data_IF_673871854706
#
_entry.id   IF_673871854706
#
_cell.length_a   1.000
_cell.length_b   1.000
_cell.length_c   1.000
_cell.angle_alpha   90.00
_cell.angle_beta   90.00
_cell.angle_gamma   90.00
#
_symmetry.space_group_name_H-M   'P 1'
#
loop_
_entity.id
_entity.type
_entity.pdbx_description
1 polymer ?
#
# COMPACT_ATOMS: atom_id res chain seq x y z
N UNK A 1 -8.27 -35.65 4.86
CA UNK A 1 -7.11 -34.15 4.94
C UNK A 1 -7.68 -33.05 4.37
N UNK A 2 -8.07 -33.00 3.46
CA UNK A 2 -8.61 -31.55 2.91
C UNK A 2 -9.56 -30.83 3.63
N UNK A 3 -10.39 -31.38 4.19
CA UNK A 3 -11.39 -31.12 5.02
C UNK A 3 -10.71 -29.70 6.17
N UNK A 4 -9.47 -30.33 6.83
CA UNK A 4 -9.18 -30.15 7.91
C UNK A 4 -8.06 -28.66 7.73
N UNK A 5 -7.81 -28.51 6.50
CA UNK A 5 -6.91 -27.30 5.97
C UNK A 5 -7.88 -26.12 5.50
N UNK A 6 -9.37 -26.96 5.05
CA UNK A 6 -10.03 -25.55 4.56
C UNK A 6 -10.70 -24.97 6.38
N UNK A 7 -11.27 -26.21 7.26
CA UNK A 7 -11.38 -25.38 8.34
C UNK A 7 -10.37 -24.50 9.46
N UNK A 8 -9.09 -25.10 9.05
CA UNK A 8 -8.14 -24.34 9.80
C UNK A 8 -7.79 -22.97 9.46
N UNK A 9 -7.88 -22.91 7.82
CA UNK A 9 -7.67 -21.73 7.14
C UNK A 9 -8.84 -20.69 7.65
N UNK A 10 -10.23 -21.13 7.20
CA UNK A 10 -11.24 -20.18 7.46
C UNK A 10 -11.72 -20.11 8.56
N UNK A 11 -11.55 -20.97 9.43
CA UNK A 11 -12.15 -20.62 10.60
C UNK A 11 -10.57 -19.85 12.00
N UNK A 12 -9.50 -20.05 11.70
CA UNK A 12 -8.39 -19.31 12.09
C UNK A 12 -8.81 -17.67 11.98
N UNK A 13 -8.53 -17.71 10.41
CA UNK A 13 -9.31 -16.41 9.70
C UNK A 13 -10.29 -15.94 10.31
N UNK A 14 -11.50 -16.71 10.39
CA UNK A 14 -12.59 -15.78 11.10
C UNK A 14 -12.15 -15.50 12.81
N UNK A 15 -11.66 -16.16 13.34
CA UNK A 15 -11.67 -15.58 14.81
C UNK A 15 -10.43 -14.77 15.01
N UNK A 16 -9.51 -14.51 14.15
CA UNK A 16 -8.53 -13.74 14.57
C UNK A 16 -9.07 -12.09 13.80
N UNK A 17 -10.06 -11.62 13.09
CA UNK A 17 -11.04 -11.21 12.33
C UNK A 17 -12.00 -10.54 13.58
N UNK A 18 -12.31 -11.50 14.71
CA UNK A 18 -13.51 -11.36 15.60
C UNK A 18 -12.62 -10.65 16.75
N UNK A 19 -11.35 -11.04 17.05
CA UNK A 19 -10.99 -10.59 17.88
C UNK A 19 -9.96 -9.51 17.54
N UNK A 20 -10.31 -8.63 16.19
CA UNK A 20 -10.17 -7.56 16.30
C UNK A 20 -8.48 -7.03 15.02
N UNK A 21 -7.78 -8.47 15.07
CA UNK A 21 -6.58 -8.29 14.53
C UNK A 21 -6.60 -7.91 13.17
N UNK A 22 -5.63 -6.87 12.90
CA UNK A 22 -5.30 -6.17 11.63
C UNK A 22 -5.60 -7.64 10.37
N UNK A 23 -6.15 -7.27 9.41
CA UNK A 23 -6.47 -7.76 8.29
C UNK A 23 -5.27 -8.57 7.24
N UNK A 24 -4.07 -8.26 7.07
CA UNK A 24 -3.39 -8.23 6.79
C UNK A 24 -2.35 -9.38 8.18
N UNK A 25 -2.64 -9.38 8.95
CA UNK A 25 -2.12 -10.17 9.78
C UNK A 25 -2.89 -11.62 10.17
N UNK A 26 -4.51 -11.58 10.03
CA UNK A 26 -5.31 -12.56 9.80
C UNK A 26 -4.85 -13.35 8.90
N UNK A 27 -4.23 -12.75 7.56
CA UNK A 27 -4.38 -13.98 6.38
C UNK A 27 -3.23 -14.61 6.59
N UNK A 28 -1.74 -13.61 7.06
CA UNK A 28 -0.60 -14.20 7.16
C UNK A 28 -0.64 -15.80 8.14
N UNK A 29 -1.36 -15.26 9.47
CA UNK A 29 -1.66 -16.55 10.45
C UNK A 29 -2.66 -17.53 10.59
N UNK A 30 -3.41 -17.19 9.78
CA UNK A 30 -4.50 -18.31 9.27
C UNK A 30 -3.78 -19.05 8.06
N UNK A 31 -3.08 -18.74 6.94
CA UNK A 31 -2.81 -19.12 5.71
C UNK A 31 -1.09 -20.14 6.33
N UNK A 32 -0.56 -19.17 7.34
CA UNK A 32 0.75 -19.97 8.12
C UNK A 32 0.46 -21.10 8.91
N UNK A 33 -0.54 -20.99 9.82
CA UNK A 33 -1.84 -22.32 10.47
C UNK A 33 -1.70 -23.30 9.24
N UNK A 34 -1.95 -23.02 8.35
CA UNK A 34 -2.64 -24.35 7.21
C UNK A 34 -1.53 -25.29 6.91
N UNK A 35 -0.85 -24.12 6.19
CA UNK A 35 0.61 -24.79 5.23
C UNK A 35 1.38 -25.61 6.47
N UNK A 36 1.14 -25.44 7.46
CA UNK A 36 2.08 -26.04 8.46
C UNK A 36 1.77 -27.57 8.81
N UNK A 37 0.36 -28.24 8.62
CA UNK A 37 -0.59 -28.58 9.17
C UNK A 37 -0.44 -29.84 7.36
N UNK A 38 -0.04 -29.26 6.35
CA UNK A 38 0.52 -29.89 4.76
C UNK A 38 1.93 -30.14 4.37
N UNK A 39 2.81 -29.27 5.03
CA UNK A 39 3.82 -29.37 4.79
C UNK A 39 5.01 -29.35 6.19
N UNK A 40 5.99 -29.97 5.98
CA UNK A 40 6.95 -29.95 6.92
C UNK A 40 7.35 -28.30 7.21
N UNK A 41 7.95 -28.13 8.45
CA UNK A 41 8.19 -27.07 8.93
C UNK A 41 9.44 -25.91 8.37
N UNK A 42 10.25 -26.34 7.74
CA UNK A 42 11.45 -26.48 7.04
C UNK A 42 10.91 -25.60 5.62
N UNK A 43 9.98 -26.02 4.66
CA UNK A 43 9.75 -25.70 3.24
C UNK A 43 8.54 -24.45 3.51
N UNK A 44 7.16 -24.72 5.02
CA UNK A 44 6.47 -24.07 5.27
C UNK A 44 6.92 -22.63 5.46
N UNK A 45 8.24 -22.63 6.09
CA UNK A 45 8.47 -21.02 6.67
C UNK A 45 9.26 -20.66 5.40
N UNK A 46 9.55 -21.09 4.31
CA UNK A 46 10.44 -20.65 3.28
C UNK A 46 9.74 -20.61 2.38
N UNK A 47 8.32 -21.02 2.16
CA UNK A 47 7.29 -20.25 1.09
C UNK A 47 6.64 -19.14 1.89
N UNK A 48 6.75 -18.70 3.03
CA UNK A 48 5.88 -17.68 3.56
C UNK A 48 6.93 -16.72 3.87
N UNK A 49 8.34 -16.77 3.93
CA UNK A 49 8.99 -15.83 3.84
C UNK A 49 9.15 -15.50 2.72
N UNK A 50 9.13 -16.16 1.68
CA UNK A 50 9.06 -15.50 0.26
C UNK A 50 7.72 -14.90 -0.22
N UNK A 51 6.94 -15.30 -0.28
CA UNK A 51 5.66 -14.65 0.18
C UNK A 51 5.23 -13.18 0.80
N UNK A 52 5.87 -13.02 2.17
CA UNK A 52 6.40 -12.07 2.50
C UNK A 52 7.27 -10.92 1.68
N UNK A 53 8.50 -11.57 1.22
CA UNK A 53 9.61 -10.83 0.49
C UNK A 53 8.99 -10.46 -0.76
N UNK A 54 8.06 -11.13 -1.46
CA UNK A 54 7.75 -11.16 -2.50
C UNK A 54 6.37 -9.22 -2.44
N UNK A 55 5.93 -9.81 -1.22
CA UNK A 55 4.39 -8.12 -1.28
C UNK A 55 5.70 -7.04 -0.85
N UNK A 56 6.88 -7.19 -0.33
CA UNK A 56 7.48 -5.80 -0.81
C UNK A 56 8.48 -5.25 -1.75
N UNK A 57 8.46 -6.30 -2.72
CA UNK A 57 8.29 -6.35 -4.09
C UNK A 57 7.59 -5.63 -5.01
N UNK A 58 6.45 -5.11 -4.44
CA UNK A 58 5.11 -4.81 -5.14
C UNK A 58 5.70 -3.24 -5.43
N UNK A 59 5.74 -3.00 -7.05
CA UNK A 59 5.63 -1.86 -7.67
C UNK A 59 5.07 -0.11 -7.07
N UNK A 60 3.81 -0.46 -6.33
CA UNK A 60 2.94 0.04 -5.83
C UNK A 60 3.97 0.68 -4.89
N UNK A 61 4.52 -0.14 -3.63
CA UNK A 61 5.58 0.47 -2.58
C UNK A 61 6.26 1.22 -3.14
N UNK A 62 6.90 0.63 -4.47
CA UNK A 62 8.03 1.73 -4.75
C UNK A 62 7.52 3.08 -5.27
N UNK A 63 6.10 3.10 -5.72
CA UNK A 63 5.37 4.73 -6.11
C UNK A 63 5.82 5.63 -5.22
N UNK A 64 5.51 5.23 -3.78
CA UNK A 64 5.70 6.17 -2.44
C UNK A 64 7.36 6.82 -1.99
N UNK A 65 7.97 6.35 -2.23
CA UNK A 65 9.74 7.18 -2.20
C UNK A 65 9.83 7.50 -3.71
N UNK A 66 9.60 7.40 -4.62
CA UNK A 66 9.73 8.23 -6.12
C UNK A 66 8.74 9.61 -5.75
N UNK A 67 7.52 9.27 -5.24
CA UNK A 67 6.32 10.54 -5.10
C UNK A 67 7.46 11.18 -4.18
N UNK A 68 7.69 10.76 -3.84
CA UNK A 68 8.27 11.76 -2.31
C UNK A 68 9.67 12.67 -2.79
N UNK A 69 10.60 11.88 -3.74
CA UNK A 69 11.74 12.08 -4.42
C UNK A 69 11.17 13.00 -5.25
N UNK A 70 10.67 12.82 -5.93
CA UNK A 70 9.92 13.69 -7.42
C UNK A 70 9.43 14.91 -6.89
N UNK A 71 8.50 14.91 -5.91
CA UNK A 71 8.27 15.84 -5.22
C UNK A 71 9.11 16.98 -4.04
N UNK A 72 10.37 16.43 -3.59
CA UNK A 72 11.44 17.03 -3.15
C UNK A 72 12.55 17.73 -4.54
N UNK A 73 12.74 17.26 -5.39
CA UNK A 73 13.48 17.80 -6.50
C UNK A 73 12.57 19.00 -7.27
N UNK A 74 10.89 19.10 -7.10
CA UNK A 74 10.29 19.82 -7.59
C UNK A 74 10.10 20.98 -7.17
N UNK A 75 9.93 20.72 -5.52
CA UNK A 75 10.23 21.85 -4.74
C UNK A 75 11.58 22.54 -4.62
N UNK A 76 13.06 21.72 -4.57
CA UNK A 76 14.19 22.37 -4.50
C UNK A 76 14.47 23.18 -5.73
N UNK A 77 14.09 22.70 -7.07
CA UNK A 77 14.41 22.91 -8.33
C UNK A 77 13.27 24.17 -8.78
N UNK A 78 12.45 24.64 -7.40
CA UNK A 78 11.78 25.74 -7.87
C UNK A 78 10.43 25.50 -9.10
N UNK A 79 10.18 23.84 -9.36
CA UNK A 79 8.89 23.51 -9.97
C UNK A 79 7.62 23.64 -9.83
N UNK A 80 7.72 23.14 -8.60
CA UNK A 80 6.27 23.72 -7.79
C UNK A 80 6.14 25.14 -7.73
N UNK A 81 6.62 25.97 -7.37
CA UNK A 81 6.58 27.31 -7.72
C UNK A 81 5.82 28.10 -9.08
N UNK A 82 6.69 27.46 -9.76
CA UNK A 82 6.52 27.73 -11.29
C UNK A 82 5.03 27.24 -11.64
N UNK A 83 4.65 26.26 -11.66
CA UNK A 83 3.25 25.38 -11.85
C UNK A 83 2.53 26.50 -11.21
N UNK A 84 2.28 26.83 -9.93
CA UNK A 84 1.51 27.28 -8.98
C UNK A 84 1.04 28.79 -9.78
N UNK A 85 2.75 29.83 -10.08
CA UNK A 85 2.27 31.06 -11.07
C UNK A 85 1.37 30.59 -12.01
N UNK A 86 1.54 29.80 -13.01
CA UNK A 86 1.07 29.58 -14.06
C UNK A 86 -0.30 29.54 -14.18
N UNK A 87 -0.42 28.49 -12.55
CA UNK A 87 -2.26 28.16 -12.16
C UNK A 87 -2.77 29.58 -12.09
N UNK A 88 -1.68 30.21 -10.91
CA UNK A 88 -2.51 31.63 -11.01
C UNK A 88 -2.78 32.46 -12.34
N UNK A 89 -1.96 32.63 -13.10
CA UNK A 89 -1.96 33.14 -14.50
C UNK A 89 -3.77 32.86 -14.78
N UNK A 90 -3.54 31.24 -15.10
CA UNK A 90 -4.86 30.71 -15.60
C UNK A 90 -6.54 31.26 -14.79
N UNK A 91 -6.12 31.07 -13.13
CA UNK A 91 -7.52 30.83 -12.57
C UNK A 91 -7.77 31.95 -11.47
N UNK A 92 -6.34 32.70 -11.38
CA UNK A 92 -6.45 33.63 -10.02
C UNK A 92 -7.23 35.15 -10.53
N UNK A 93 -7.48 35.43 -11.59
CA UNK A 93 -9.10 36.75 -10.98
C UNK A 93 -10.13 35.77 -10.99
N UNK A 94 -10.98 34.43 -10.70
CA UNK A 94 -12.03 34.05 -10.33
C UNK A 94 -11.98 34.20 -8.90
N UNK A 95 -13.25 34.32 -8.10
CA UNK A 95 -13.59 34.30 -6.67
C UNK A 95 -13.04 32.79 -6.12
N UNK A 96 -12.59 32.92 -5.14
CA UNK A 96 -11.82 31.49 -4.62
C UNK A 96 -10.77 31.06 -5.52
N UNK A 97 -10.08 32.01 -5.70
CA UNK A 97 -8.99 31.53 -6.72
C UNK A 97 -7.78 30.95 -5.94
N UNK A 98 -7.86 30.98 -4.91
CA UNK A 98 -6.48 30.06 -3.89
C UNK A 98 -7.26 28.23 -4.24
N UNK A 99 -8.53 28.03 -4.13
CA UNK A 99 -8.95 26.81 -4.20
C UNK A 99 -8.90 26.37 -6.32
N UNK A 100 -9.20 27.08 -6.90
CA UNK A 100 -9.01 26.80 -8.42
C UNK A 100 -7.26 26.56 -8.93
N UNK A 101 -6.55 27.43 -8.44
CA UNK A 101 -5.04 27.44 -8.35
C UNK A 101 -4.39 26.52 -7.62
N UNK A 102 -4.90 25.48 -6.55
CA UNK A 102 -4.52 24.38 -6.20
C UNK A 102 -5.01 23.59 -6.76
N UNK A 103 -6.36 23.08 -7.56
CA UNK A 103 -6.60 22.11 -8.29
C UNK A 103 -6.11 22.26 -9.46
N UNK A 104 -5.75 23.34 -10.06
CA UNK A 104 -5.14 23.26 -11.51
C UNK A 104 -3.24 22.96 -11.15
N UNK A 105 -3.01 23.42 -10.25
CA UNK A 105 -1.27 23.54 -9.86
C UNK A 105 -1.27 21.50 -9.34
N UNK A 106 -2.38 20.86 -8.83
CA UNK A 106 -2.26 19.76 -8.71
C UNK A 106 -2.39 18.99 -9.80
N UNK A 107 -2.93 19.12 -11.16
CA UNK A 107 -3.34 18.24 -11.52
C UNK A 107 -1.64 18.72 -13.12
N UNK A 108 -1.05 19.08 -12.85
CA UNK A 108 0.05 19.50 -13.44
C UNK A 108 1.21 18.92 -13.00
#
# INVERSE_FOLDING_TARGET
MEWQLILTLFGSFAVLLAIGVPVSFAIGLSSLATILMGLPLEPAIAVVAQRMAAGLDNFALLAIPFFILAGNIMNQGGIALRLINFAKVLGGRLPGSLAHVNVMANMM
#
